data_IF_302799004329
#
_entry.id   IF_302799004329
#
_cell.length_a   1.000
_cell.length_b   1.000
_cell.length_c   1.000
_cell.angle_alpha   90.00
_cell.angle_beta   90.00
_cell.angle_gamma   90.00
#
_symmetry.space_group_name_H-M   'P 1'
#
loop_
_entity.id
_entity.type
_entity.pdbx_description
1 polymer ?
#
# COMPACT_ATOMS: atom_id res chain seq x y z
N UNK A 1 17.72 3.01 16.30
CA UNK A 1 16.42 3.40 16.61
C UNK A 1 15.89 3.25 15.07
N UNK A 2 14.87 2.07 14.69
CA UNK A 2 14.40 1.72 13.39
C UNK A 2 13.31 2.19 13.19
N UNK A 3 13.23 3.42 12.64
CA UNK A 3 11.67 4.13 11.84
C UNK A 3 10.67 3.19 10.90
N UNK A 4 11.10 2.13 10.41
CA UNK A 4 10.57 1.53 9.69
C UNK A 4 9.67 0.27 10.54
N UNK A 5 9.86 -0.17 11.45
CA UNK A 5 9.01 -0.75 12.32
C UNK A 5 8.15 -0.42 13.09
N UNK A 6 8.42 1.24 13.56
CA UNK A 6 7.16 1.66 14.40
C UNK A 6 6.00 2.67 12.95
N UNK A 7 6.28 2.80 11.38
CA UNK A 7 5.45 2.36 10.30
C UNK A 7 5.14 1.85 10.41
N UNK A 8 5.30 0.47 10.21
CA UNK A 8 4.07 -0.58 9.92
C UNK A 8 3.78 -1.38 10.71
N UNK A 9 3.70 -0.86 12.22
CA UNK A 9 2.72 -0.92 13.18
C UNK A 9 1.50 -0.12 13.21
N UNK A 10 2.34 0.89 13.15
CA UNK A 10 0.53 2.36 13.16
C UNK A 10 0.37 2.26 12.27
N UNK A 11 0.67 1.43 10.73
CA UNK A 11 -0.62 0.87 9.59
C UNK A 11 -1.10 0.22 10.08
N UNK A 12 -0.40 -1.22 10.76
CA UNK A 12 -1.48 -2.37 10.86
C UNK A 12 -2.77 -2.06 11.79
N UNK A 13 -2.53 -1.07 12.66
CA UNK A 13 -3.15 -0.59 13.53
C UNK A 13 -4.01 0.39 12.66
N UNK A 14 -3.71 0.91 12.02
CA UNK A 14 -4.89 1.95 11.25
C UNK A 14 -5.46 1.28 10.69
N UNK A 15 -5.21 0.23 9.55
CA UNK A 15 -5.99 -0.30 8.78
C UNK A 15 -6.86 -1.46 9.11
N UNK A 16 -6.66 -2.26 10.11
CA UNK A 16 -7.46 -2.22 11.47
C UNK A 16 -8.60 -1.77 12.07
N UNK A 17 -8.25 -1.15 12.96
CA UNK A 17 -8.75 -0.41 14.10
C UNK A 17 -9.55 0.58 13.17
N UNK A 18 -9.08 1.85 12.55
CA UNK A 18 -9.75 2.70 11.99
C UNK A 18 -11.03 2.36 10.80
N UNK A 19 -10.49 1.46 10.31
CA UNK A 19 -11.31 0.80 9.24
C UNK A 19 -12.89 -0.22 10.21
N UNK A 20 -12.75 -0.59 10.87
CA UNK A 20 -13.73 -1.34 11.84
C UNK A 20 -14.12 -0.01 12.79
N UNK A 21 -13.27 1.21 13.19
CA UNK A 21 -14.54 2.11 13.41
C UNK A 21 -15.36 2.94 12.49
N UNK A 22 -14.69 3.09 11.50
CA UNK A 22 -15.53 3.60 10.31
C UNK A 22 -16.89 3.07 9.94
N UNK A 23 -16.69 1.74 9.82
CA UNK A 23 -17.79 0.61 9.60
C UNK A 23 -19.11 0.45 10.63
N UNK A 24 -18.29 0.57 11.94
CA UNK A 24 -18.93 0.69 13.14
C UNK A 24 -20.15 2.00 12.78
N UNK A 25 -19.23 3.04 12.99
CA UNK A 25 -20.26 4.47 12.88
C UNK A 25 -21.17 4.67 11.64
N UNK A 26 -20.53 4.12 9.95
CA UNK A 26 -21.64 4.40 9.08
C UNK A 26 -22.83 4.11 9.01
N UNK A 27 -23.43 2.72 9.81
CA UNK A 27 -24.70 2.69 9.47
C UNK A 27 -25.56 3.48 10.77
N UNK A 28 -25.19 4.29 11.41
CA UNK A 28 -25.83 5.03 12.53
C UNK A 28 -25.69 6.39 11.98
N UNK A 29 -24.72 6.47 10.80
CA UNK A 29 -24.79 7.93 10.38
C UNK A 29 -25.87 8.05 8.94
N UNK A 30 -25.86 6.64 8.42
CA UNK A 30 -26.69 6.45 7.58
C UNK A 30 -28.27 6.54 7.80
N UNK A 31 -28.63 6.06 8.86
CA UNK A 31 -29.63 5.78 9.65
C UNK A 31 -30.03 7.45 9.86
N UNK A 32 -29.52 8.54 10.36
CA UNK A 32 -29.71 9.87 10.70
C UNK A 32 -29.53 10.47 9.33
N UNK A 33 -29.03 10.09 8.26
CA UNK A 33 -28.96 10.51 6.95
C UNK A 33 -30.49 10.51 6.49
N UNK A 34 -30.99 9.28 6.26
CA UNK A 34 -32.59 9.34 5.90
C UNK A 34 -33.10 10.12 6.86
N UNK A 35 -33.32 10.36 7.97
CA UNK A 35 -34.21 10.80 9.01
C UNK A 35 -33.65 12.16 8.52
N UNK A 36 -32.84 13.11 8.47
CA UNK A 36 -32.74 14.56 8.23
C UNK A 36 -32.63 14.83 6.90
N UNK A 37 -32.97 14.13 5.61
CA UNK A 37 -32.66 14.39 4.27
C UNK A 37 -33.10 15.90 4.30
N UNK A 38 -33.71 16.86 4.83
CA UNK A 38 -33.81 18.28 4.35
C UNK A 38 -32.87 19.21 4.78
N UNK A 39 -31.93 18.73 5.58
CA UNK A 39 -30.61 19.86 5.81
C UNK A 39 -29.55 19.31 4.67
N UNK A 40 -29.21 20.53 3.74
CA UNK A 40 -27.99 20.24 3.05
C UNK A 40 -26.93 20.72 3.89
N UNK A 41 -26.50 21.26 4.71
CA UNK A 41 -25.33 21.02 5.65
C UNK A 41 -25.21 19.71 5.80
N UNK A 42 -26.02 18.77 6.40
CA UNK A 42 -25.38 17.29 6.59
C UNK A 42 -24.99 16.75 5.37
N UNK A 43 -25.95 16.89 4.67
CA UNK A 43 -25.34 16.02 3.02
C UNK A 43 -23.97 16.44 2.84
N UNK A 44 -23.26 18.13 2.83
CA UNK A 44 -22.31 18.40 2.76
C UNK A 44 -21.06 17.84 3.64
N UNK A 45 -21.87 17.63 5.01
CA UNK A 45 -20.63 17.34 6.04
C UNK A 45 -20.46 15.45 5.50
N UNK A 46 -21.71 14.88 5.68
CA UNK A 46 -21.54 13.40 4.65
C UNK A 46 -20.13 13.33 3.66
N UNK A 47 -20.41 14.17 2.66
CA UNK A 47 -19.92 13.87 1.83
C UNK A 47 -18.17 14.55 1.55
N UNK A 48 -18.06 14.94 2.42
CA UNK A 48 -16.56 15.68 2.77
C UNK A 48 -16.12 14.23 3.69
N UNK A 49 -16.97 13.70 4.78
CA UNK A 49 -16.73 12.79 5.27
C UNK A 49 -16.40 11.38 4.27
N UNK A 50 -17.04 11.10 3.51
CA UNK A 50 -16.82 10.51 2.63
C UNK A 50 -15.26 10.31 2.05
N UNK A 51 -15.15 11.41 1.18
CA UNK A 51 -14.14 11.89 0.30
C UNK A 51 -13.02 11.82 1.30
N UNK A 52 -12.85 12.05 2.85
CA UNK A 52 -11.69 12.22 3.17
C UNK A 52 -10.88 10.71 4.15
N UNK A 53 -11.79 9.82 4.43
CA UNK A 53 -12.06 8.50 4.50
C UNK A 53 -11.53 7.60 3.50
N UNK A 54 -12.22 7.80 2.45
CA UNK A 54 -11.78 6.79 1.04
C UNK A 54 -9.97 7.96 0.77
N UNK A 55 -9.82 8.28 0.64
CA UNK A 55 -8.64 9.28 0.38
C UNK A 55 -7.32 8.92 1.56
N UNK A 56 -7.61 8.52 3.18
CA UNK A 56 -6.93 8.40 3.78
C UNK A 56 -6.51 6.89 3.41
N UNK A 57 -7.77 6.41 3.33
CA UNK A 57 -7.30 4.55 2.71
C UNK A 57 -6.90 4.14 2.00
N UNK A 58 -6.87 4.86 0.65
CA UNK A 58 -6.01 5.14 -0.93
C UNK A 58 -4.46 5.12 -0.59
N UNK A 59 -4.07 6.40 0.29
CA UNK A 59 -2.96 7.49 0.50
C UNK A 59 -1.98 6.15 1.47
N UNK A 60 -2.85 5.54 2.86
CA UNK A 60 -2.28 4.11 3.51
C UNK A 60 -1.69 3.35 2.63
N UNK A 61 -2.50 2.86 1.65
CA UNK A 61 -2.00 1.62 0.87
C UNK A 61 -1.09 2.00 -0.10
N UNK A 62 -1.26 3.13 -0.79
CA UNK A 62 0.16 3.27 -1.63
C UNK A 62 1.35 3.83 -0.51
N UNK A 63 0.94 4.43 0.42
CA UNK A 63 1.94 4.89 1.15
C UNK A 63 2.85 3.13 1.57
N UNK A 64 2.20 2.20 1.68
CA UNK A 64 2.79 0.66 2.11
C UNK A 64 3.54 0.61 0.58
N UNK A 65 2.73 0.91 -0.09
CA UNK A 65 3.35 0.42 -1.35
C UNK A 65 4.70 0.94 -1.88
N UNK A 66 4.78 2.59 -1.44
CA UNK A 66 5.58 3.59 -1.88
C UNK A 66 6.68 2.58 -1.16
N UNK A 67 6.67 2.18 0.48
CA UNK A 67 7.99 1.83 1.57
C UNK A 67 8.56 0.62 0.69
N UNK A 68 7.66 -0.16 -0.07
CA UNK A 68 8.24 -1.74 -0.53
C UNK A 68 8.78 -1.22 -1.66
N UNK A 69 8.26 -0.17 -2.80
CA UNK A 69 9.15 0.29 -3.86
C UNK A 69 10.54 1.01 -3.38
N UNK A 70 10.49 2.13 -2.84
CA UNK A 70 11.62 2.40 -2.13
C UNK A 70 12.62 1.57 -1.43
N UNK A 71 12.56 0.58 -1.04
CA UNK A 71 13.19 -0.38 -0.18
C UNK A 71 13.78 -1.30 -1.09
N UNK A 72 12.84 -1.50 -2.60
CA UNK A 72 13.56 -2.22 -3.98
C UNK A 72 14.34 -1.34 -4.48
N UNK A 73 14.14 -0.30 -4.35
CA UNK A 73 15.37 0.44 -5.26
C UNK A 73 16.63 1.11 -4.58
N UNK A 74 16.90 -0.04 -3.22
CA UNK A 74 17.98 0.23 -2.62
C UNK A 74 18.15 2.37 -2.36
N UNK A 75 16.62 2.39 -1.69
CA UNK A 75 16.74 3.40 -0.91
C UNK A 75 16.94 4.84 -2.36
N UNK A 76 17.25 4.60 -3.43
CA UNK A 76 17.09 5.89 -4.61
C UNK A 76 15.98 6.91 -4.30
N UNK A 77 16.37 8.19 -3.76
CA UNK A 77 15.93 9.61 -3.24
C UNK A 77 15.15 9.97 -4.95
N UNK A 78 15.54 9.57 -6.16
CA UNK A 78 14.88 9.50 -7.23
C UNK A 78 13.36 9.35 -7.43
N UNK A 79 13.15 7.35 -6.92
CA UNK A 79 12.12 7.09 -6.90
C UNK A 79 10.94 7.60 -5.31
N UNK A 80 11.79 7.83 -4.66
CA UNK A 80 11.08 8.44 -3.54
C UNK A 80 10.29 9.73 -3.68
N UNK A 81 11.34 10.78 -4.38
CA UNK A 81 10.46 12.19 -4.76
C UNK A 81 9.30 11.78 -5.96
N UNK A 82 9.61 10.87 -6.89
CA UNK A 82 8.48 10.42 -7.76
C UNK A 82 7.42 9.94 -7.27
N UNK A 83 7.21 8.91 -6.30
CA UNK A 83 6.44 8.49 -5.34
C UNK A 83 5.65 9.07 -4.84
N UNK A 84 6.35 10.13 -3.90
CA UNK A 84 6.18 11.19 -3.49
C UNK A 84 5.27 12.42 -3.74
N UNK A 85 6.10 12.74 -5.28
CA UNK A 85 5.23 13.74 -5.73
C UNK A 85 3.62 13.28 -6.46
N UNK A 86 3.35 12.24 -6.67
CA UNK A 86 1.92 11.23 -7.10
C UNK A 86 1.27 11.40 -5.51
N UNK A 87 1.89 11.02 -4.80
CA UNK A 87 0.88 11.14 -3.42
C UNK A 87 0.28 12.33 -3.21
N UNK A 88 1.42 14.03 -3.39
CA UNK A 88 1.30 14.63 -3.34
C UNK A 88 0.09 15.57 -4.38
N UNK A 89 0.09 14.91 -5.02
CA UNK A 89 -0.49 15.38 -7.09
C UNK A 89 -2.25 14.98 -6.49
N UNK A 90 -2.38 13.41 -5.39
CA UNK A 90 -3.44 13.07 -5.12
C UNK A 90 -4.31 13.71 -4.47
N UNK A 91 -3.40 14.17 -3.21
CA UNK A 91 -4.11 14.78 -1.97
C UNK A 91 -4.21 16.37 -2.28
N UNK A 92 -3.83 17.08 -3.13
CA UNK A 92 -4.29 18.23 -3.39
C UNK A 92 -5.45 18.27 -5.05
N UNK A 93 -5.45 17.05 -5.41
CA UNK A 93 -6.45 16.79 -6.36
C UNK A 93 -8.05 16.80 -5.51
N UNK A 94 -7.57 15.47 -4.49
CA UNK A 94 -8.71 15.79 -3.34
C UNK A 94 -9.04 16.98 -2.30
N UNK A 95 -8.26 17.49 -2.48
CA UNK A 95 -8.76 18.86 -1.52
C UNK A 95 -9.47 19.73 -2.66
N UNK A 96 -9.15 20.20 -4.03
CA UNK A 96 -9.57 20.74 -5.00
C UNK A 96 -10.84 20.10 -5.16
N UNK A 97 -10.92 18.77 -5.38
CA UNK A 97 -12.55 18.15 -5.09
C UNK A 97 -13.52 18.53 -4.15
N UNK A 98 -12.49 18.77 -2.71
CA UNK A 98 -13.80 18.54 -1.65
C UNK A 98 -14.24 20.02 -1.66
N UNK A 99 -13.37 21.70 -2.02
CA UNK A 99 -13.39 22.37 -1.91
C UNK A 99 -14.42 23.04 -2.77
N UNK A 100 -14.43 22.08 -4.30
CA UNK A 100 -15.50 22.09 -5.73
C UNK A 100 -16.64 21.73 -5.04
N UNK A 101 -17.16 20.84 -4.15
CA UNK A 101 -17.81 19.89 -3.79
C UNK A 101 -18.91 20.70 -2.98
N UNK A 102 -18.16 21.65 -1.78
CA UNK A 102 -18.96 23.00 -1.39
C UNK A 102 -18.88 23.92 -1.77
N UNK A 103 -18.44 24.18 -2.83
CA UNK A 103 -19.12 25.32 -3.57
C UNK A 103 -20.49 24.95 -4.70
N UNK A 104 -20.00 23.86 -5.29
CA UNK A 104 -21.01 23.76 -6.16
C UNK A 104 -22.47 22.36 -5.80
N UNK A 105 -22.46 22.73 -4.70
CA UNK A 105 -23.74 21.72 -3.80
C UNK A 105 -24.50 22.38 -4.02
N UNK A 106 -25.74 21.77 -5.09
CA UNK A 106 -26.83 21.74 -5.31
C UNK A 106 -27.55 20.37 -4.68
N UNK A 107 -27.99 19.98 -3.45
CA UNK A 107 -28.10 18.72 -3.15
C UNK A 107 -29.79 18.38 -3.72
N UNK A 108 -29.89 17.43 -4.04
CA UNK A 108 -31.34 16.91 -4.28
C UNK A 108 -32.03 16.24 -2.81
N UNK A 109 -33.30 15.92 -2.95
CA UNK A 109 -33.73 15.40 -1.45
C UNK A 109 -33.27 14.12 -1.05
N UNK A 110 -32.23 13.46 -1.11
CA UNK A 110 -31.28 12.55 -1.04
C UNK A 110 -30.12 12.27 -1.25
N UNK A 111 -29.59 13.73 -0.84
CA UNK A 111 -28.24 13.92 -0.33
C UNK A 111 -27.25 13.51 -2.27
N UNK A 112 -28.09 13.13 -2.87
CA UNK A 112 -27.25 12.41 -4.40
C UNK A 112 -26.89 13.73 -5.38
N UNK A 113 -25.31 13.67 -5.26
CA UNK A 113 -25.47 14.67 -6.38
C UNK A 113 -25.95 14.77 -7.69
N UNK A 114 -27.16 15.58 -8.46
CA UNK A 114 -28.09 15.66 -9.45
C UNK A 114 -26.74 15.70 -10.79
N UNK A 115 -25.63 15.97 -10.61
CA UNK A 115 -24.67 16.06 -11.74
C UNK A 115 -23.00 16.03 -11.05
N UNK A 116 -22.65 14.65 -10.96
CA UNK A 116 -21.15 14.53 -10.24
C UNK A 116 -20.23 14.95 -11.30
N UNK A 117 -19.63 16.41 -10.30
CA UNK A 117 -18.84 16.87 -10.56
C UNK A 117 -17.78 16.60 -11.53
N UNK A 118 -17.19 16.87 -12.64
CA UNK A 118 -16.11 16.39 -14.06
C UNK A 118 -14.96 15.95 -12.80
N UNK A 119 -14.69 16.88 -11.72
CA UNK A 119 -13.52 16.84 -10.84
C UNK A 119 -13.20 15.52 -9.89
N UNK A 120 -14.57 14.49 -9.83
CA UNK A 120 -14.52 13.57 -9.00
C UNK A 120 -14.13 12.64 -10.17
N UNK A 121 -13.70 12.98 -11.70
CA UNK A 121 -14.10 11.83 -12.54
C UNK A 121 -12.41 12.07 -12.69
N UNK A 122 -11.72 13.40 -12.41
CA UNK A 122 -10.01 13.61 -12.96
C UNK A 122 -9.65 13.43 -12.14
N UNK A 123 -10.39 13.53 -10.77
CA UNK A 123 -9.51 12.67 -9.30
C UNK A 123 -9.45 11.10 -9.58
N UNK A 124 -10.21 10.46 -9.74
CA UNK A 124 -9.97 8.91 -10.03
C UNK A 124 -9.34 8.77 -11.06
N UNK A 125 -8.78 9.64 -12.13
CA UNK A 125 -7.74 9.39 -13.17
C UNK A 125 -6.47 9.48 -12.41
N UNK A 126 -6.45 10.49 -11.57
CA UNK A 126 -4.99 10.81 -10.68
C UNK A 126 -4.62 9.33 -9.95
N UNK A 127 -5.74 8.82 -9.27
CA UNK A 127 -5.52 7.96 -8.41
C UNK A 127 -4.80 6.91 -9.63
N UNK A 128 -5.89 6.27 -10.49
CA UNK A 128 -5.29 5.08 -11.77
C UNK A 128 -4.18 5.45 -11.94
N UNK A 129 -3.36 6.80 -12.17
CA UNK A 129 -2.18 6.96 -12.95
C UNK A 129 -1.16 6.74 -11.98
N UNK A 130 -1.49 6.52 -10.72
CA UNK A 130 -0.39 6.44 -9.59
C UNK A 130 -0.53 5.19 -9.34
N UNK A 131 -1.64 4.59 -9.40
CA UNK A 131 -1.26 3.07 -8.96
C UNK A 131 -1.06 2.32 -10.11
N UNK A 132 -1.02 2.82 -11.43
CA UNK A 132 0.10 2.05 -12.84
C UNK A 132 1.45 2.70 -12.53
N UNK A 133 1.71 3.87 -12.68
CA UNK A 133 3.40 4.08 -12.06
C UNK A 133 3.76 3.55 -11.15
N UNK A 134 2.92 3.04 -9.39
CA UNK A 134 3.63 1.89 -8.87
C UNK A 134 3.92 0.76 -9.15
N UNK A 135 2.44 0.34 -9.75
CA UNK A 135 2.80 -1.38 -10.69
C UNK A 135 4.12 -1.24 -11.89
N UNK A 136 4.26 -0.41 -12.32
CA UNK A 136 5.42 0.07 -13.78
C UNK A 136 6.77 -0.06 -12.67
N UNK A 137 6.80 0.21 -11.60
CA UNK A 137 7.94 1.09 -11.23
C UNK A 137 8.43 -0.68 -10.29
N UNK A 138 7.28 -1.28 -9.75
CA UNK A 138 8.00 -2.93 -9.23
C UNK A 138 7.96 -3.75 -10.36
N UNK A 139 7.26 -3.81 -12.00
CA UNK A 139 7.69 -4.33 -12.78
C UNK A 139 9.20 -4.28 -12.94
N UNK A 140 9.12 -2.93 -13.79
CA UNK A 140 10.63 -2.79 -14.01
C UNK A 140 11.64 -3.19 -13.33
N UNK A 141 11.55 -2.70 -11.76
CA UNK A 141 12.88 -3.57 -11.53
C UNK A 141 12.76 -4.69 -11.12
N UNK A 142 11.93 -5.90 -11.28
CA UNK A 142 11.81 -7.01 -11.14
C UNK A 142 12.10 -7.71 -12.91
N UNK A 143 11.61 -6.86 -13.81
CA UNK A 143 12.52 -7.69 -15.38
C UNK A 143 13.53 -7.22 -15.28
N UNK A 144 14.26 -6.00 -14.22
CA UNK A 144 15.72 -5.91 -14.49
C UNK A 144 16.39 -6.23 -13.46
N UNK A 145 16.24 -7.09 -12.76
CA UNK A 145 16.42 -8.00 -11.52
C UNK A 145 16.52 -9.65 -12.24
N UNK A 146 16.03 -9.68 -13.07
CA UNK A 146 15.57 -11.15 -14.13
C UNK A 146 17.07 -11.28 -15.07
N UNK A 147 16.74 -10.14 -15.92
CA UNK A 147 17.81 -9.98 -16.42
C UNK A 147 19.23 -9.59 -16.38
N UNK A 148 19.77 -8.97 -14.97
CA UNK A 148 20.58 -9.12 -14.36
C UNK A 148 20.98 -10.43 -13.94
N UNK A 149 20.23 -11.74 -13.84
CA UNK A 149 20.78 -13.00 -13.17
C UNK A 149 20.51 -13.46 -11.97
N UNK A 150 20.14 -12.20 -11.39
CA UNK A 150 19.24 -12.71 -10.37
C UNK A 150 17.78 -12.85 -10.03
N UNK A 151 17.09 -13.39 -10.99
CA UNK A 151 15.64 -14.03 -10.96
C UNK A 151 15.47 -15.13 -10.06
N UNK A 152 16.04 -15.35 -9.54
CA UNK A 152 15.73 -16.72 -8.52
C UNK A 152 15.12 -16.39 -7.45
N UNK A 153 15.27 -15.41 -7.16
CA UNK A 153 14.85 -14.71 -5.78
C UNK A 153 13.88 -14.76 -5.38
N UNK A 154 12.90 -15.93 -4.94
CA UNK A 154 11.10 -16.17 -4.57
C UNK A 154 10.59 -14.44 -4.12
N UNK A 155 11.69 -13.89 -3.12
CA UNK A 155 10.90 -12.45 -2.67
C UNK A 155 10.36 -11.70 -3.84
N UNK A 156 10.42 -11.13 -5.02
CA UNK A 156 10.46 -10.56 -5.69
C UNK A 156 9.43 -10.72 -6.45
N UNK A 157 9.20 -12.33 -6.85
CA UNK A 157 7.81 -12.84 -7.51
C UNK A 157 6.80 -12.91 -6.61
N UNK A 158 6.86 -12.83 -5.44
CA UNK A 158 5.71 -12.68 -4.39
C UNK A 158 5.00 -10.96 -4.36
N UNK A 159 6.52 -10.15 -4.06
CA UNK A 159 5.85 -9.23 -3.68
C UNK A 159 5.23 -8.31 -5.29
N UNK A 160 6.09 -9.02 -6.53
CA UNK A 160 4.88 -8.49 -7.58
C UNK A 160 3.38 -8.93 -7.57
N UNK A 161 3.50 -10.14 -7.20
CA UNK A 161 1.95 -10.57 -7.03
C UNK A 161 1.09 -10.33 -6.04
N UNK A 162 1.71 -9.87 -5.19
CA UNK A 162 0.80 -9.01 -4.02
C UNK A 162 0.48 -7.86 -4.26
N UNK A 163 1.27 -6.77 -4.92
CA UNK A 163 0.77 -5.23 -5.87
C UNK A 163 0.30 -5.71 -6.59
N UNK A 164 0.24 -6.56 -7.67
CA UNK A 164 -0.74 -6.87 -8.61
C UNK A 164 -1.97 -7.11 -8.21
N UNK A 165 -2.64 -8.10 -7.02
CA UNK A 165 -3.93 -8.35 -7.02
C UNK A 165 -3.95 -6.99 -5.94
N UNK A 166 -3.45 -6.08 -5.17
CA UNK A 166 -4.03 -4.57 -4.65
C UNK A 166 -4.58 -3.82 -5.87
N UNK A 167 -3.64 -3.87 -6.95
CA UNK A 167 -3.31 -2.73 -8.55
C UNK A 167 -4.86 -3.09 -8.80
N UNK A 168 -5.15 -4.61 -9.14
CA UNK A 168 -6.82 -4.71 -9.86
C UNK A 168 -7.58 -4.71 -9.43
N UNK A 169 -7.50 -4.52 -7.72
CA UNK A 169 -8.48 -4.45 -6.79
C UNK A 169 -8.92 -2.82 -6.90
N UNK A 170 -8.09 -2.09 -6.74
CA UNK A 170 -7.61 -0.64 -6.40
C UNK A 170 -8.40 -0.11 -7.95
N UNK A 171 -7.85 -0.71 -9.27
CA UNK A 171 -8.58 -0.54 -10.79
C UNK A 171 -9.71 -0.34 -10.43
N UNK A 172 -10.57 -1.92 -10.17
CA UNK A 172 -11.68 -2.64 -10.05
C UNK A 172 -12.56 -1.45 -9.29
N UNK A 173 -12.36 -0.61 -8.42
CA UNK A 173 -12.90 0.29 -7.39
C UNK A 173 -13.29 1.45 -7.85
N UNK A 174 -11.97 2.00 -8.79
CA UNK A 174 -11.89 3.12 -9.90
C UNK A 174 -12.54 3.23 -10.64
N UNK A 175 -12.92 2.09 -11.47
CA UNK A 175 -13.63 2.18 -12.95
C UNK A 175 -14.99 1.84 -12.18
N UNK A 176 -15.41 0.91 -11.05
CA UNK A 176 -16.65 0.78 -10.64
C UNK A 176 -16.89 2.76 -10.30
N UNK A 177 -16.27 2.91 -9.44
CA UNK A 177 -17.04 4.31 -9.32
C UNK A 177 -17.30 5.77 -10.55
N UNK A 178 -15.95 5.43 -11.13
CA UNK A 178 -16.25 6.09 -12.16
C UNK A 178 -17.55 5.84 -13.35
N UNK A 179 -17.85 4.42 -13.60
CA UNK A 179 -19.39 3.79 -14.30
C UNK A 179 -20.50 4.40 -13.21
N UNK A 180 -20.34 4.31 -12.24
CA UNK A 180 -21.53 4.86 -11.19
C UNK A 180 -21.92 6.10 -11.52
N UNK A 181 -20.55 7.21 -11.73
CA UNK A 181 -20.91 8.03 -11.48
C UNK A 181 -21.51 8.38 -13.02
N UNK A 182 -21.40 7.69 -14.71
CA UNK A 182 -21.69 7.89 -15.70
C UNK A 182 -23.26 7.68 -15.50
N UNK A 183 -23.81 6.82 -15.18
CA UNK A 183 -25.42 5.84 -15.01
C UNK A 183 -25.95 6.62 -14.06
N UNK A 184 -25.83 7.64 -13.40
CA UNK A 184 -26.79 8.07 -12.38
C UNK A 184 -27.16 7.51 -11.39
N UNK A 185 -26.29 6.60 -11.00
CA UNK A 185 -26.65 5.77 -9.65
C UNK A 185 -26.92 6.44 -8.30
N UNK A 186 -27.55 6.23 -7.63
CA UNK A 186 -27.91 6.13 -6.47
C UNK A 186 -27.19 5.18 -4.90
N UNK A 187 -26.29 4.29 -6.22
CA UNK A 187 -25.70 3.62 -5.39
C UNK A 187 -24.27 3.99 -4.65
N UNK A 188 -24.14 5.31 -4.44
CA UNK A 188 -23.15 5.75 -4.26
C UNK A 188 -22.26 5.82 -2.48
N UNK A 189 -23.26 5.46 -1.77
CA UNK A 189 -23.34 5.50 -0.45
C UNK A 189 -22.83 4.05 -0.19
N UNK A 190 -23.55 2.74 -0.90
CA UNK A 190 -22.89 1.67 -1.16
C UNK A 190 -21.71 1.30 -0.96
N UNK A 191 -21.05 1.84 -2.59
CA UNK A 191 -19.75 1.61 -2.77
C UNK A 191 -18.66 1.94 -2.06
N UNK A 192 -19.18 3.23 -0.95
CA UNK A 192 -18.29 3.69 -0.18
C UNK A 192 -17.77 2.78 0.80
N UNK A 193 -19.07 2.26 1.19
CA UNK A 193 -18.56 0.80 2.52
C UNK A 193 -17.69 -0.45 2.13
N UNK A 194 -18.36 -0.53 0.46
CA UNK A 194 -17.40 -1.75 0.05
C UNK A 194 -16.05 -1.63 -0.08
N UNK A 195 -15.73 -0.17 -0.48
CA UNK A 195 -14.13 0.37 -1.17
C UNK A 195 -13.92 0.08 0.05
N UNK A 196 -14.06 0.96 1.28
CA UNK A 196 -13.14 0.68 2.68
C UNK A 196 -13.33 -0.59 3.65
N UNK A 197 -13.78 -1.57 3.01
CA UNK A 197 -13.72 -2.76 3.16
C UNK A 197 -13.07 -3.56 2.41
N UNK A 198 -12.82 -3.36 1.42
CA UNK A 198 -12.04 -4.30 0.52
C UNK A 198 -10.42 -3.13 0.48
N UNK A 199 -10.14 -2.39 0.75
CA UNK A 199 -9.11 -1.42 1.58
C UNK A 199 -8.34 -1.86 2.53
N UNK A 200 -9.12 -1.99 3.69
CA UNK A 200 -8.81 -2.43 4.70
C UNK A 200 -8.57 -3.85 4.56
N UNK A 201 -8.85 -5.57 4.11
CA UNK A 201 -8.29 -5.72 3.96
C UNK A 201 -7.06 -6.31 2.93
N UNK A 202 -7.21 -5.27 1.68
CA UNK A 202 -6.17 -5.79 1.09
C UNK A 202 -5.09 -5.05 1.72
N UNK A 203 -5.28 -3.84 2.44
CA UNK A 203 -4.18 -3.64 3.18
C UNK A 203 -3.69 -4.28 4.49
N UNK A 204 -4.34 -5.28 5.31
CA UNK A 204 -3.82 -5.83 5.64
C UNK A 204 -2.96 -7.28 5.36
N UNK A 205 -3.68 -7.60 4.22
CA UNK A 205 -3.13 -8.72 3.15
C UNK A 205 -1.91 -8.19 2.96
N UNK A 206 -1.51 -7.39 2.42
CA UNK A 206 -0.50 -6.70 2.23
C UNK A 206 0.74 -6.74 3.40
N UNK A 207 0.17 -6.33 4.52
CA UNK A 207 1.14 -6.22 5.39
C UNK A 207 1.75 -7.51 6.38
N UNK A 208 0.32 -8.26 6.34
CA UNK A 208 0.72 -9.91 6.53
C UNK A 208 1.80 -10.81 5.92
N UNK A 209 1.56 -10.50 4.26
CA UNK A 209 2.58 -11.11 3.27
C UNK A 209 4.33 -10.57 4.03
N UNK A 210 4.54 -9.21 4.09
CA UNK A 210 5.65 -9.01 4.82
C UNK A 210 6.26 -9.27 6.26
N UNK A 211 4.97 -9.79 6.86
CA UNK A 211 5.74 -10.19 8.23
C UNK A 211 6.14 -11.75 8.20
N UNK A 212 5.29 -12.48 6.97
CA UNK A 212 5.77 -13.69 6.76
C UNK A 212 7.09 -13.67 6.92
N UNK A 213 7.73 -13.26 5.57
CA UNK A 213 9.33 -13.03 4.75
C UNK A 213 9.97 -12.84 5.80
N UNK A 214 9.77 -12.26 6.63
CA UNK A 214 10.84 -11.76 7.78
C UNK A 214 11.02 -12.95 8.84
N UNK A 215 9.93 -14.20 9.01
CA UNK A 215 9.48 -15.12 10.04
C UNK A 215 10.35 -16.00 9.10
N UNK A 216 10.30 -16.36 8.11
CA UNK A 216 10.54 -17.29 7.38
C UNK A 216 12.24 -17.60 6.79
N UNK A 217 13.20 -16.69 7.10
CA UNK A 217 14.58 -16.50 6.90
C UNK A 217 15.05 -17.81 7.79
N UNK A 218 15.29 -18.87 7.33
CA UNK A 218 15.69 -19.92 8.06
C UNK A 218 16.83 -19.42 8.67
N UNK A 219 17.01 -19.10 10.07
CA UNK A 219 17.94 -18.84 11.17
C UNK A 219 18.87 -20.55 10.89
N UNK A 220 19.86 -20.05 10.50
CA UNK A 220 20.96 -21.27 10.22
C UNK A 220 21.55 -21.91 11.23
N UNK A 221 20.75 -22.09 11.79
CA UNK A 221 20.71 -22.89 13.63
C UNK A 221 22.13 -23.58 13.89
N UNK A 222 23.24 -22.92 14.06
CA UNK A 222 24.56 -23.08 14.24
C UNK A 222 23.91 -23.70 15.79
N UNK A 223 24.07 -25.49 15.91
CA UNK A 223 24.06 -26.16 16.50
C UNK A 223 24.65 -25.95 17.90
N UNK A 224 24.00 -25.22 18.88
CA UNK A 224 24.30 -24.90 20.38
C UNK A 224 23.30 -25.61 21.07
N UNK A 225 24.43 -26.56 21.92
CA UNK A 225 23.36 -27.59 22.41
C UNK A 225 22.44 -27.22 23.62
N UNK A 226 21.24 -27.43 23.84
CA UNK A 226 20.36 -27.68 24.99
C UNK A 226 20.38 -26.74 26.20
N UNK A 227 19.78 -25.58 26.29
CA UNK A 227 19.30 -25.43 27.37
C UNK A 227 17.84 -25.32 27.62
N UNK A 228 17.17 -26.01 28.00
CA UNK A 228 15.65 -25.87 28.16
C UNK A 228 15.01 -25.03 28.66
N UNK A 229 14.19 -23.78 28.56
CA UNK A 229 13.46 -23.05 29.33
C UNK A 229 12.56 -22.49 28.73
N UNK A 230 11.15 -23.38 28.43
CA UNK A 230 10.10 -22.73 28.29
C UNK A 230 9.37 -21.63 29.03
N UNK A 231 9.68 -20.43 28.78
CA UNK A 231 9.21 -18.90 29.67
C UNK A 231 8.83 -17.92 28.01
N UNK A 232 7.87 -18.04 27.86
CA UNK A 232 6.86 -16.62 27.33
C UNK A 232 7.48 -16.10 25.83
N UNK A 233 6.37 -16.24 24.88
CA UNK A 233 6.37 -15.98 23.64
C UNK A 233 6.22 -14.14 23.27
N UNK A 234 6.71 -13.27 24.50
CA UNK A 234 6.87 -11.89 24.35
C UNK A 234 8.44 -11.13 23.93
N UNK A 235 9.37 -12.62 24.02
CA UNK A 235 10.99 -11.38 24.07
C UNK A 235 11.60 -12.06 23.16
N UNK A 236 11.16 -12.92 22.04
CA UNK A 236 11.72 -13.11 20.77
C UNK A 236 11.64 -12.24 19.79
N UNK A 237 11.43 -10.61 20.14
CA UNK A 237 11.45 -9.30 19.48
C UNK A 237 12.62 -8.68 19.18
N UNK A 238 13.87 -8.70 20.27
CA UNK A 238 15.25 -8.02 20.58
C UNK A 238 16.04 -8.63 20.20
N UNK A 239 16.45 -10.37 20.00
CA UNK A 239 17.78 -10.62 19.79
C UNK A 239 17.58 -11.09 18.42
N UNK A 240 16.36 -11.10 17.78
CA UNK A 240 16.17 -11.13 16.30
C UNK A 240 17.16 -10.25 15.07
N UNK A 241 17.55 -9.24 15.80
CA UNK A 241 18.15 -8.00 14.80
C UNK A 241 19.40 -7.67 14.56
N UNK A 242 20.65 -8.90 15.74
CA UNK A 242 21.73 -8.72 15.74
C UNK A 242 22.21 -9.87 14.49
N UNK A 243 21.27 -10.58 14.13
CA UNK A 243 21.47 -11.35 13.18
C UNK A 243 21.37 -10.62 11.64
N UNK A 244 20.53 -9.74 11.57
CA UNK A 244 20.52 -9.09 10.35
C UNK A 244 21.68 -8.17 9.83
N UNK A 245 22.57 -7.57 10.86
CA UNK A 245 23.78 -7.25 10.67
C UNK A 245 24.38 -8.22 9.62
N UNK A 246 24.62 -9.38 10.24
CA UNK A 246 25.19 -10.74 9.95
C UNK A 246 25.22 -10.71 8.60
N UNK A 247 24.16 -11.23 8.15
CA UNK A 247 23.23 -11.44 6.83
C UNK A 247 23.59 -10.22 5.45
N UNK A 248 23.49 -8.51 5.98
CA UNK A 248 23.78 -7.85 5.13
C UNK A 248 25.22 -7.58 5.16
N UNK A 249 26.07 -8.08 5.93
CA UNK A 249 28.00 -8.34 5.79
C UNK A 249 28.06 -9.51 4.89
N UNK A 250 27.27 -10.83 4.84
CA UNK A 250 27.58 -12.07 3.99
C UNK A 250 27.42 -11.71 2.24
N UNK A 251 26.22 -10.75 2.14
CA UNK A 251 26.52 -10.17 0.81
C UNK A 251 27.12 -9.20 0.31
N UNK A 252 27.85 -8.19 1.17
CA UNK A 252 28.90 -7.76 0.68
C UNK A 252 30.08 -8.50 0.61
N UNK A 253 30.72 -9.21 1.36
CA UNK A 253 32.08 -10.01 1.53
C UNK A 253 31.87 -10.64 0.28
N UNK A 254 30.42 -11.19 -0.85
CA UNK A 254 30.83 -11.86 -1.65
C UNK A 254 30.85 -11.17 -2.73
N UNK A 255 31.08 -10.14 -2.96
CA UNK A 255 31.87 -8.91 -4.49
C UNK A 255 33.01 -9.08 -4.05
N UNK A 256 34.23 -9.76 -3.06
CA UNK A 256 35.42 -9.65 -3.05
C UNK A 256 36.15 -10.49 -3.74
N UNK A 257 35.51 -12.07 -3.53
CA UNK A 257 36.08 -13.37 -3.89
C UNK A 257 36.12 -13.68 -5.37
N UNK A 258 35.68 -12.61 -6.18
CA UNK A 258 35.45 -13.06 -7.58
C UNK A 258 36.40 -11.94 -8.26
N UNK A 259 37.94 -12.17 -8.15
CA UNK A 259 39.12 -11.72 -8.70
C UNK A 259 40.41 -12.51 -8.86
N UNK A 260 40.10 -13.50 -8.48
CA UNK A 260 40.90 -15.03 -8.14
C UNK A 260 41.14 -15.82 -9.20
N UNK A 261 40.57 -15.89 -9.72
CA UNK A 261 40.10 -17.05 -10.77
C UNK A 261 40.59 -16.46 -12.30
N UNK A 262 41.68 -16.08 -12.65
CA UNK A 262 42.06 -15.43 -14.15
C UNK A 262 43.42 -15.51 -14.38
N UNK A 263 44.13 -16.47 -13.75
CA UNK A 263 45.75 -16.70 -13.96
C UNK A 263 45.97 -17.86 -13.38
N UNK A 264 45.90 -19.14 -14.62
CA UNK A 264 46.17 -20.43 -14.81
C UNK A 264 45.62 -21.15 -15.75
N UNK A 265 46.36 -20.57 -17.27
CA UNK A 265 46.17 -21.40 -18.50
C UNK A 265 47.26 -20.94 -19.65
N UNK A 266 48.21 -21.54 -18.85
CA UNK A 266 49.64 -21.18 -19.69
C UNK A 266 50.52 -21.62 -19.51
N UNK A 267 50.50 -23.61 -19.50
CA UNK A 267 51.22 -24.53 -19.78
C UNK A 267 50.96 -25.67 -20.20
N UNK A 268 51.03 -26.42 -21.33
CA UNK A 268 50.78 -27.77 -21.58
C UNK A 268 50.39 -27.87 -22.85
N UNK A 269 51.48 -28.31 -23.90
CA UNK A 269 51.64 -29.01 -25.50
C UNK A 269 52.36 -28.25 -26.35
N UNK A 270 53.31 -28.35 -26.62
CA UNK A 270 54.22 -29.81 -27.27
C UNK A 270 53.14 -30.53 -27.84
#
# INVERSE_FOLDING_TARGET
MQPQKRVFKCLYVYFRYFSLLIQAIHPGLVEYLVGNHDSPSFCLAWSIYASLVGQVHVTAVEMVLAVRVYALFNRSRRIAFLVGFHILLQVTSSMVNVIYTIRAAKYHEYCIFSKPPLQLTYHGIIVLSTQITLMGLTLLKTVLARRSGWGRTPIVSLLLRDSSAVFFVISALCLSTIGFCRLNGEGAIVMLFWSVSILSSCGCWLLMNMQQLVTHCPTRRVRSPSIRSSVFSTLVEIEQWHIDESCSGILLNSDHDMNFISSTSDSVAR
#
